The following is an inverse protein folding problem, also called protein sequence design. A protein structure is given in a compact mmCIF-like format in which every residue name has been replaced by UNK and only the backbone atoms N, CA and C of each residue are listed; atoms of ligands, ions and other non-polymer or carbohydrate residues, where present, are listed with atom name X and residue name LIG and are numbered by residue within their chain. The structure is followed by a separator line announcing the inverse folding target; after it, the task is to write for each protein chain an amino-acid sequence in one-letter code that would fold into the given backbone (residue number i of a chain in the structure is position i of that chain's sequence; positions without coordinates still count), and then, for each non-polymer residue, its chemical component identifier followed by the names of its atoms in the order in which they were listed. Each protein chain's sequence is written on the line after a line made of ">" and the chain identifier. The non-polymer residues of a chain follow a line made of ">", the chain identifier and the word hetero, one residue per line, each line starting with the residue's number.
data_IF_766748196854
#
_entry.id   IF_766748196854
#
_cell.length_a   1.000
_cell.length_b   1.000
_cell.length_c   1.000
_cell.angle_alpha   90.00
_cell.angle_beta   90.00
_cell.angle_gamma   90.00
#
_symmetry.space_group_name_H-M   'P 1'
#
loop_
_entity.id
_entity.type
_entity.pdbx_description
1 polymer ?
#
# COMPACT_ATOMS: atom_id res chain seq x y z
N UNK A 1 0.78 12.56 35.67
CA UNK A 1 -0.25 12.57 35.20
C UNK A 1 0.23 11.77 34.15
N UNK A 2 -0.56 10.65 34.00
CA UNK A 2 -0.39 9.19 32.51
C UNK A 2 -0.38 10.22 31.33
N UNK A 3 0.06 9.81 30.11
CA UNK A 3 -0.30 10.34 29.44
C UNK A 3 -0.06 9.39 27.90
N UNK A 4 -0.80 8.50 27.41
CA UNK A 4 -0.81 7.64 25.96
C UNK A 4 -0.86 7.89 25.03
N UNK A 5 -0.36 7.54 23.83
CA UNK A 5 -1.14 8.15 22.62
C UNK A 5 -1.82 7.10 21.95
N UNK A 6 -3.01 8.17 21.51
CA UNK A 6 -4.12 7.59 20.86
C UNK A 6 -4.13 8.45 19.80
N UNK A 7 -5.28 7.89 18.64
CA UNK A 7 -4.78 7.81 17.26
C UNK A 7 -6.53 7.19 16.94
N UNK A 8 -6.74 8.17 15.53
CA UNK A 8 -7.91 7.97 15.14
C UNK A 8 -7.93 7.02 13.79
N UNK A 9 -8.93 5.98 13.61
CA UNK A 9 -8.93 5.45 12.04
C UNK A 9 -10.66 5.76 11.36
N UNK A 10 -10.33 6.09 10.04
CA UNK A 10 -11.94 6.44 9.75
C UNK A 10 -11.98 5.40 8.81
N UNK A 11 -13.35 4.77 8.16
CA UNK A 11 -14.02 4.21 7.52
C UNK A 11 -13.16 3.95 5.90
N UNK A 12 -12.93 4.97 5.75
CA UNK A 12 -11.95 5.06 4.90
C UNK A 12 -10.38 4.66 4.70
N UNK A 13 -10.04 4.87 5.77
CA UNK A 13 -8.99 4.28 6.15
C UNK A 13 -7.95 2.78 5.49
N UNK A 14 -6.66 3.12 5.55
CA UNK A 14 -6.14 1.62 5.24
C UNK A 14 -5.49 0.56 6.63
N UNK A 15 -5.31 -0.50 6.75
CA UNK A 15 -4.82 -0.48 7.84
C UNK A 15 -3.71 0.24 8.26
N UNK A 16 -3.34 0.26 9.50
CA UNK A 16 -2.38 0.87 9.58
C UNK A 16 -2.49 2.79 9.92
N UNK A 17 -3.50 2.82 8.44
CA UNK A 17 -3.72 4.48 8.72
C UNK A 17 -4.27 4.91 10.08
N UNK A 18 -3.48 6.21 10.08
CA UNK A 18 -4.54 7.31 11.60
C UNK A 18 -4.06 8.40 11.37
N UNK A 19 -4.89 9.18 12.38
CA UNK A 19 -4.64 10.61 12.01
C UNK A 19 -4.79 10.81 13.71
N UNK A 20 -4.16 12.31 14.20
CA UNK A 20 -4.49 12.97 15.09
C UNK A 20 -3.84 11.90 16.65
N UNK A 21 -2.80 11.48 15.84
CA UNK A 21 -2.05 11.26 17.16
C UNK A 21 -1.07 11.69 17.87
N UNK A 22 -1.58 11.79 19.21
CA UNK A 22 -1.00 12.70 20.31
C UNK A 22 -0.95 12.15 21.53
N UNK A 23 -0.23 12.69 22.30
CA UNK A 23 -0.15 11.73 23.67
C UNK A 23 -1.17 12.73 24.09
N UNK A 24 -2.31 11.85 25.14
CA UNK A 24 -3.47 12.36 25.89
C UNK A 24 -3.86 11.86 27.51
N UNK A 25 -3.90 12.57 27.82
CA UNK A 25 -4.34 12.16 28.85
C UNK A 25 -5.22 11.42 29.19
N UNK A 26 -6.33 10.30 30.26
CA UNK A 26 -7.45 9.84 30.43
C UNK A 26 -8.63 10.51 29.84
N UNK A 27 -8.88 11.83 30.31
CA UNK A 27 -10.02 13.04 30.05
C UNK A 27 -9.83 13.36 28.70
N UNK A 28 -8.51 13.55 28.40
CA UNK A 28 -8.41 14.18 26.28
C UNK A 28 -8.68 13.02 25.78
N UNK A 29 -8.40 11.55 26.18
CA UNK A 29 -8.76 10.10 25.38
C UNK A 29 -10.67 10.24 25.41
N UNK A 30 -11.03 10.68 26.09
CA UNK A 30 -12.72 10.45 26.99
C UNK A 30 -13.37 11.70 25.71
N UNK A 31 -12.83 12.80 25.82
CA UNK A 31 -13.15 13.88 24.90
C UNK A 31 -12.82 13.29 23.40
N UNK A 32 -11.95 13.09 23.04
CA UNK A 32 -11.69 12.31 21.64
C UNK A 32 -12.93 11.17 21.62
N UNK A 33 -12.88 10.55 22.27
CA UNK A 33 -14.12 9.43 21.80
C UNK A 33 -15.40 9.69 21.48
N UNK A 34 -15.63 11.14 22.79
CA UNK A 34 -17.04 11.65 22.57
C UNK A 34 -17.22 12.61 21.61
N UNK A 35 -16.22 13.11 20.67
CA UNK A 35 -16.23 13.87 19.67
C UNK A 35 -16.08 13.39 18.22
N UNK A 36 -15.52 11.60 18.12
CA UNK A 36 -15.43 11.31 17.27
C UNK A 36 -16.94 10.91 16.48
N UNK A 37 -17.08 10.87 15.43
CA UNK A 37 -18.60 11.37 14.59
C UNK A 37 -18.47 9.43 14.28
N UNK A 38 -19.11 8.84 15.44
CA UNK A 38 -20.08 7.44 15.60
C UNK A 38 -21.00 7.42 14.15
N UNK A 39 -21.68 8.21 14.45
CA UNK A 39 -22.66 7.82 13.19
C UNK A 39 -22.10 7.85 11.71
N UNK A 40 -21.51 8.69 11.49
CA UNK A 40 -20.99 8.88 9.97
C UNK A 40 -20.45 7.85 9.75
N UNK A 41 -19.65 7.07 10.36
CA UNK A 41 -18.41 6.27 10.31
C UNK A 41 -19.03 5.01 10.64
N UNK A 42 -20.03 4.57 10.89
CA UNK A 42 -21.23 3.43 11.00
C UNK A 42 -21.83 3.14 9.72
N UNK A 43 -22.46 4.39 8.83
CA UNK A 43 -22.71 4.51 7.73
C UNK A 43 -22.28 3.48 6.39
N UNK A 44 -22.79 2.44 6.08
CA UNK A 44 -22.11 1.79 5.11
C UNK A 44 -20.87 0.96 5.46
N UNK A 45 -20.58 0.97 6.90
CA UNK A 45 -19.35 0.23 7.33
C UNK A 45 -19.20 -1.16 6.85
N UNK A 46 -18.48 -1.71 6.54
CA UNK A 46 -17.97 -3.07 5.83
C UNK A 46 -17.12 -3.76 7.69
N UNK A 47 -17.32 -4.18 7.60
CA UNK A 47 -17.11 -4.70 9.42
C UNK A 47 -15.94 -6.10 8.71
N UNK A 48 -14.47 -5.52 9.24
CA UNK A 48 -13.21 -6.11 9.09
C UNK A 48 -12.52 -5.51 10.47
N UNK A 49 -11.27 -5.82 10.34
CA UNK A 49 -10.12 -6.24 11.46
C UNK A 49 -9.89 -4.14 11.38
N UNK A 50 -9.92 -3.44 10.34
CA UNK A 50 -9.97 -2.10 10.22
C UNK A 50 -11.10 -1.48 10.51
N UNK A 51 -11.86 -1.56 11.23
CA UNK A 51 -12.93 -0.97 11.54
C UNK A 51 -12.80 0.32 12.22
N UNK A 52 -13.85 1.81 12.14
CA UNK A 52 -13.20 2.81 12.08
C UNK A 52 -13.15 2.74 13.81
N UNK A 53 -12.53 3.73 14.46
CA UNK A 53 -12.32 4.02 15.97
C UNK A 53 -11.39 4.35 16.53
N UNK A 54 -10.69 4.84 17.71
CA UNK A 54 -9.74 5.11 18.43
C UNK A 54 -9.24 3.78 19.36
N UNK A 55 -7.55 3.98 18.99
CA UNK A 55 -6.29 3.49 19.37
C UNK A 55 -5.97 4.54 20.20
N UNK A 56 -5.52 3.27 21.43
CA UNK A 56 -4.91 3.76 23.29
C UNK A 56 -3.51 3.36 22.87
N UNK A 57 -2.19 3.31 22.76
CA UNK A 57 -0.74 2.83 22.65
C UNK A 57 -0.16 3.07 24.14
N UNK A 58 -0.08 1.86 24.72
CA UNK A 58 1.25 2.28 25.77
C UNK A 58 2.56 2.17 25.44
N UNK A 59 3.74 2.60 26.06
CA UNK A 59 4.69 2.60 25.84
C UNK A 59 5.53 1.40 25.75
N UNK A 60 4.71 0.29 26.18
CA UNK A 60 5.28 -1.16 25.53
C UNK A 60 5.01 -1.52 24.86
N UNK A 61 4.06 -0.78 23.80
CA UNK A 61 3.64 -1.53 22.66
C UNK A 61 2.65 -2.36 22.56
N UNK A 62 1.50 -1.91 23.98
CA UNK A 62 0.63 -2.87 24.28
C UNK A 62 -0.66 -1.66 23.69
N UNK A 63 -2.14 -2.04 22.78
CA UNK A 63 -2.76 -1.62 22.48
C UNK A 63 -4.48 -1.62 22.83
N UNK A 64 -4.92 -0.77 23.22
CA UNK A 64 -6.50 -0.75 23.50
C UNK A 64 -7.40 -0.05 22.39
N UNK A 65 -7.93 -0.62 21.27
CA UNK A 65 -8.86 0.07 20.21
C UNK A 65 -10.55 -0.08 20.61
N UNK A 66 -11.25 1.10 20.51
CA UNK A 66 -12.70 1.16 20.72
C UNK A 66 -12.75 1.24 19.41
N UNK A 67 -13.98 0.70 18.74
CA UNK A 67 -14.27 0.68 17.17
C UNK A 67 -15.26 0.38 16.95
N UNK A 68 -16.16 0.59 16.18
CA UNK A 68 -17.37 0.13 15.56
C UNK A 68 -17.80 -1.51 15.34
N UNK A 69 -18.94 -1.76 15.72
CA UNK A 69 -19.25 -3.42 15.46
C UNK A 69 -20.57 -3.34 14.87
N UNK A 70 -20.81 -4.50 14.39
CA UNK A 70 -22.10 -5.09 14.26
C UNK A 70 -22.95 -4.98 15.07
N UNK A 71 -24.52 -4.84 14.44
CA UNK A 71 -25.48 -4.49 15.47
C UNK A 71 -26.06 -3.20 16.11
N UNK A 72 -25.42 -2.09 15.59
CA UNK A 72 -25.10 -0.69 16.35
C UNK A 72 -24.14 -1.23 17.88
N UNK A 73 -23.62 -2.21 17.72
CA UNK A 73 -22.52 -2.08 18.75
C UNK A 73 -21.12 -1.54 18.55
N UNK A 74 -20.32 -2.13 19.60
CA UNK A 74 -18.84 -1.22 19.72
C UNK A 74 -18.35 -2.72 20.32
N UNK A 75 -16.96 -2.61 19.71
CA UNK A 75 -15.89 -3.69 20.22
C UNK A 75 -14.48 -2.98 20.81
N UNK A 76 -14.14 -3.16 22.00
CA UNK A 76 -12.80 -3.14 22.56
C UNK A 76 -11.98 -4.16 22.16
N UNK A 77 -10.90 -4.03 21.64
CA UNK A 77 -9.56 -4.86 20.80
C UNK A 77 -8.32 -4.82 21.42
N UNK A 78 -7.92 -5.28 22.88
CA UNK A 78 -6.82 -5.67 23.66
C UNK A 78 -5.69 -6.22 22.80
N UNK A 79 -5.05 -5.78 22.84
CA UNK A 79 -3.29 -6.42 21.96
C UNK A 79 -2.24 -6.50 23.16
N UNK A 80 -2.25 -7.73 23.63
CA UNK A 80 -0.95 -7.24 24.95
C UNK A 80 0.52 -7.55 24.24
N UNK A 81 1.27 -7.43 25.20
CA UNK A 81 2.44 -7.77 25.24
C UNK A 81 3.06 -9.15 24.64
N UNK A 82 2.58 -9.91 24.87
CA UNK A 82 2.23 -11.57 24.20
C UNK A 82 1.40 -11.36 22.94
N UNK A 83 1.51 -10.58 22.06
CA UNK A 83 1.43 -10.62 20.83
C UNK A 83 0.24 -11.07 20.67
N UNK A 84 -0.94 -11.27 21.69
CA UNK A 84 -2.14 -11.86 21.50
C UNK A 84 -2.87 -10.57 21.58
N UNK A 85 -3.97 -11.04 20.40
CA UNK A 85 -5.48 -10.19 20.70
C UNK A 85 -6.64 -10.59 21.41
N UNK A 86 -7.02 -9.87 22.20
CA UNK A 86 -8.19 -9.82 22.94
C UNK A 86 -9.58 -9.41 23.00
N UNK A 87 -10.89 -9.39 22.21
CA UNK A 87 -11.95 -9.14 21.69
C UNK A 87 -13.35 -8.98 22.85
N UNK A 88 -13.95 -7.74 22.96
CA UNK A 88 -14.89 -7.73 24.16
C UNK A 88 -15.88 -6.74 23.52
N UNK A 89 -17.30 -7.17 23.41
CA UNK A 89 -18.47 -6.52 22.67
C UNK A 89 -19.21 -5.87 23.43
N UNK A 90 -19.30 -4.47 23.33
CA UNK A 90 -19.97 -3.53 24.45
C UNK A 90 -21.40 -3.04 23.25
N UNK A 91 -22.68 -2.97 24.15
CA UNK A 91 -23.63 -2.30 23.73
C UNK A 91 -23.33 -1.05 23.52
N UNK A 92 -23.08 -0.38 25.03
CA UNK A 92 -23.31 1.16 24.46
C UNK A 92 -21.23 1.43 24.84
N UNK A 93 -20.74 2.85 23.85
CA UNK A 93 -19.54 3.51 24.34
C UNK A 93 -19.16 3.72 25.69
N UNK A 94 -20.43 3.96 26.39
CA UNK A 94 -19.73 4.32 27.78
C UNK A 94 -19.32 3.32 28.50
N UNK A 95 -19.73 2.37 28.16
CA UNK A 95 -18.96 0.48 28.86
C UNK A 95 -17.52 0.53 28.66
N UNK A 96 -17.14 1.29 27.28
CA UNK A 96 -15.72 1.11 27.73
C UNK A 96 -14.79 1.78 28.46
N UNK A 97 -16.03 3.10 29.34
CA UNK A 97 -14.78 4.42 29.98
C UNK A 97 -13.87 4.01 31.02
N UNK A 98 -14.85 2.59 31.58
CA UNK A 98 -14.01 2.04 33.14
C UNK A 98 -12.74 1.51 32.68
N UNK A 99 -12.89 0.24 31.37
CA UNK A 99 -11.79 -0.13 31.11
C UNK A 99 -10.90 0.82 30.24
N UNK A 100 -10.76 2.11 29.70
CA UNK A 100 -9.87 2.92 29.32
C UNK A 100 -9.02 3.20 30.35
N UNK A 101 -10.08 3.30 31.71
CA UNK A 101 -9.09 3.87 33.18
C UNK A 101 -8.52 3.05 33.74
N UNK A 102 -8.94 2.02 33.54
CA UNK A 102 -7.75 0.43 33.89
C UNK A 102 -6.48 0.67 32.94
N UNK A 103 -6.75 0.55 31.88
CA UNK A 103 -5.64 0.79 30.81
C UNK A 103 -4.66 1.82 31.00
N UNK A 104 -5.22 2.91 31.32
CA UNK A 104 -4.32 4.53 31.80
C UNK A 104 -3.74 3.80 33.25
N UNK A 105 -4.01 2.99 34.01
CA UNK A 105 -3.85 2.73 35.35
C UNK A 105 -2.91 1.70 35.43
N UNK A 106 -2.50 0.43 34.23
CA UNK A 106 -1.90 -0.76 34.60
C UNK A 106 -2.37 -1.12 33.24
N UNK A 107 -1.20 -1.42 32.62
CA UNK A 107 -1.16 -2.40 30.97
C UNK A 107 -1.55 -3.73 31.49
N UNK A 108 -2.11 -4.59 32.19
CA UNK A 108 -2.50 -5.62 33.00
C UNK A 108 -4.51 -5.18 33.09
N UNK A 109 -4.84 -5.35 31.76
CA UNK A 109 -6.49 -5.40 31.90
C UNK A 109 -6.93 -7.12 32.32
N UNK A 110 -7.99 -6.87 33.41
CA UNK A 110 -8.54 -7.92 33.80
C UNK A 110 -9.28 -8.06 32.53
N UNK A 111 -8.96 -10.05 32.04
CA UNK A 111 -9.12 -10.26 30.87
C UNK A 111 -10.15 -11.36 31.13
N UNK A 112 -11.16 -11.38 32.20
CA UNK A 112 -11.88 -12.31 32.22
C UNK A 112 -13.33 -11.99 31.34
N UNK A 113 -13.87 -11.28 30.57
CA UNK A 113 -14.67 -10.34 30.15
C UNK A 113 -13.94 -10.22 28.79
N UNK A 114 -12.34 -10.31 28.40
CA UNK A 114 -12.24 -10.82 27.06
C UNK A 114 -12.18 -12.33 26.46
N UNK A 115 -12.69 -12.21 25.01
CA UNK A 115 -12.87 -13.33 24.19
C UNK A 115 -11.47 -13.18 23.59
N UNK A 116 -10.32 -14.19 23.70
CA UNK A 116 -8.92 -14.49 23.07
C UNK A 116 -9.55 -14.60 21.86
N UNK A 117 -8.95 -14.10 20.69
CA UNK A 117 -9.15 -14.27 19.15
C UNK A 117 -8.00 -15.42 18.30
N UNK A 118 -8.15 -16.23 17.53
CA UNK A 118 -6.87 -16.70 17.01
C UNK A 118 -6.59 -15.94 15.37
N UNK A 119 -5.88 -15.51 15.12
CA UNK A 119 -5.22 -15.08 14.15
C UNK A 119 -4.39 -16.11 13.68
N UNK A 120 -4.50 -16.78 12.17
CA UNK A 120 -3.52 -17.69 11.22
C UNK A 120 -3.06 -16.74 10.68
N UNK A 121 -3.78 -16.17 10.19
CA UNK A 121 -3.00 -14.85 8.50
C UNK A 121 -2.82 -13.80 8.76
N UNK A 122 -3.39 -13.31 9.40
CA UNK A 122 -2.60 -11.73 9.40
C UNK A 122 -1.86 -11.52 11.26
N UNK A 123 -0.71 -11.17 10.98
CA UNK A 123 -0.86 -10.43 12.28
C UNK A 123 -1.22 -9.42 12.88
N UNK A 124 -1.91 -9.51 14.57
CA UNK A 124 -2.90 -8.87 14.72
C UNK A 124 -2.56 -7.48 14.91
N UNK A 125 -1.39 -6.94 15.44
CA UNK A 125 -0.09 -6.06 16.13
C UNK A 125 -0.02 -4.78 14.75
N UNK A 126 -0.71 -5.39 13.18
CA UNK A 126 -0.44 -4.71 12.32
C UNK A 126 -1.54 -4.15 11.63
N UNK A 127 -2.91 -3.82 12.40
CA UNK A 127 -3.76 -3.58 12.64
C UNK A 127 -3.67 -1.81 13.50
N UNK A 128 -2.90 -2.02 14.45
CA UNK A 128 -2.54 -0.88 15.41
C UNK A 128 -1.47 -0.33 15.56
N UNK A 129 -0.55 -0.80 14.81
CA UNK A 129 0.76 0.15 14.35
C UNK A 129 0.65 1.09 13.16
N UNK A 130 1.02 2.33 13.33
CA UNK A 130 0.77 3.08 12.09
C UNK A 130 2.34 2.34 11.69
N UNK A 131 1.34 3.06 10.22
CA UNK A 131 2.29 2.45 8.98
C UNK A 131 2.75 3.54 8.26
N UNK A 132 4.26 3.99 8.08
CA UNK A 132 4.70 4.61 6.79
C UNK A 132 4.00 4.88 5.27
N UNK A 133 2.70 5.52 4.80
CA UNK A 133 2.05 5.21 3.26
C UNK A 133 3.33 6.01 2.58
N UNK A 134 4.37 6.06 2.74
CA UNK A 134 5.83 6.21 2.23
C UNK A 134 6.83 5.35 1.09
N UNK A 135 6.71 5.24 -0.27
CA UNK A 135 7.08 4.70 -0.99
C UNK A 135 8.82 5.28 -2.01
N UNK A 136 9.72 4.61 -1.38
CA UNK A 136 11.01 4.78 -2.69
C UNK A 136 12.04 3.71 -2.60
N UNK A 137 12.18 3.77 -4.03
CA UNK A 137 12.96 2.89 -4.20
C UNK A 137 14.11 2.49 -3.41
N UNK A 138 14.09 1.21 -2.91
CA UNK A 138 15.21 0.39 -2.23
C UNK A 138 15.56 -0.71 -2.74
N UNK A 139 17.32 -1.73 -2.91
CA UNK A 139 17.78 -2.83 -3.68
C UNK A 139 16.48 -3.81 -3.19
N UNK A 140 15.84 -3.95 -2.82
CA UNK A 140 15.25 -5.18 -1.87
C UNK A 140 13.62 -5.14 -2.52
N UNK A 141 12.90 -4.05 -2.96
CA UNK A 141 12.01 -4.05 -3.54
C UNK A 141 12.83 -4.44 -5.08
N UNK A 142 13.61 -3.79 -5.77
CA UNK A 142 14.14 -4.10 -6.97
C UNK A 142 14.24 -5.42 -7.09
N UNK A 143 14.76 -6.17 -6.20
CA UNK A 143 14.97 -7.47 -6.50
C UNK A 143 14.24 -8.34 -6.26
N UNK A 144 13.08 -8.18 -5.42
CA UNK A 144 11.69 -8.72 -5.28
C UNK A 144 11.14 -8.76 -6.62
N UNK A 145 11.03 -7.67 -7.00
CA UNK A 145 10.05 -7.65 -8.44
C UNK A 145 10.97 -8.01 -9.44
N UNK A 146 12.41 -8.08 -9.76
CA UNK A 146 12.98 -9.08 -10.57
C UNK A 146 13.05 -10.12 -10.58
N UNK A 147 12.88 -10.36 -9.04
CA UNK A 147 12.48 -12.08 -8.84
C UNK A 147 11.26 -12.62 -9.19
N UNK A 148 9.89 -11.87 -8.95
CA UNK A 148 8.52 -12.18 -9.17
C UNK A 148 8.27 -12.11 -10.84
N UNK A 149 8.97 -11.44 -11.72
CA UNK A 149 8.50 -11.03 -13.01
C UNK A 149 9.63 -11.99 -13.98
N UNK A 150 11.00 -12.04 -13.25
CA UNK A 150 11.72 -11.83 -14.61
C UNK A 150 12.45 -13.16 -14.38
N UNK A 151 12.65 -13.56 -13.30
CA UNK A 151 14.04 -14.84 -12.84
C UNK A 151 13.65 -15.67 -14.12
N UNK A 152 12.72 -16.31 -13.88
CA UNK A 152 12.62 -17.54 -14.99
C UNK A 152 12.60 -17.50 -16.39
N UNK A 153 12.60 -15.87 -16.87
CA UNK A 153 13.05 -15.99 -18.16
C UNK A 153 14.15 -15.61 -18.51
N UNK A 154 15.07 -14.87 -17.32
CA UNK A 154 16.43 -14.56 -17.40
C UNK A 154 17.54 -16.32 -17.23
N UNK A 155 16.68 -17.35 -16.57
CA UNK A 155 17.18 -18.17 -16.20
C UNK A 155 17.35 -18.98 -17.71
N UNK A 156 15.73 -18.98 -18.22
CA UNK A 156 15.85 -19.99 -19.92
C UNK A 156 16.61 -19.01 -20.65
N UNK A 157 17.05 -17.87 -20.47
CA UNK A 157 18.01 -16.85 -21.66
C UNK A 157 19.37 -17.30 -21.30
N UNK A 158 20.15 -17.45 -20.20
CA UNK A 158 21.01 -18.04 -19.77
C UNK A 158 21.30 -19.20 -20.72
N UNK A 159 20.04 -20.28 -20.53
CA UNK A 159 20.33 -21.85 -20.47
C UNK A 159 20.50 -21.72 -22.60
N UNK A 160 19.75 -21.11 -22.71
CA UNK A 160 19.49 -21.09 -24.33
C UNK A 160 21.03 -20.00 -25.17
N UNK A 161 21.36 -19.06 -24.29
CA UNK A 161 22.80 -18.51 -24.43
C UNK A 161 23.71 -19.53 -24.68
N UNK A 162 24.42 -20.42 -23.59
CA UNK A 162 24.92 -21.08 -23.49
C UNK A 162 24.88 -22.32 -24.48
N UNK A 163 23.37 -22.81 -24.79
CA UNK A 163 23.28 -23.42 -25.94
C UNK A 163 23.72 -23.05 -27.41
N UNK A 164 23.58 -22.19 -27.73
CA UNK A 164 23.93 -21.46 -28.86
C UNK A 164 25.62 -21.05 -28.45
N UNK A 165 26.52 -20.76 -28.03
CA UNK A 165 28.04 -20.77 -27.43
C UNK A 165 28.66 -21.93 -27.74
N UNK A 166 27.87 -23.17 -27.05
CA UNK A 166 28.47 -23.95 -27.39
C UNK A 166 28.62 -24.85 -28.81
N UNK A 167 29.62 -25.01 -29.30
CA UNK A 167 30.52 -25.53 -30.94
C UNK A 167 29.48 -26.49 -31.78
N UNK A 168 28.20 -26.91 -31.36
CA UNK A 168 27.43 -27.49 -31.94
C UNK A 168 26.93 -26.96 -32.97
N UNK A 169 26.50 -25.58 -32.44
CA UNK A 169 26.13 -24.55 -33.45
C UNK A 169 27.15 -23.53 -34.35
N UNK A 170 28.09 -24.54 -34.76
CA UNK A 170 29.46 -23.72 -35.23
C UNK A 170 29.07 -23.49 -36.81
N UNK A 171 28.33 -24.03 -37.25
CA UNK A 171 27.67 -23.87 -38.71
C UNK A 171 26.93 -22.19 -38.61
N UNK A 172 26.80 -21.65 -37.87
CA UNK A 172 25.88 -20.27 -37.90
C UNK A 172 27.05 -19.29 -38.47
N UNK A 173 26.95 -18.13 -39.08
CA UNK A 173 28.05 -16.92 -39.10
C UNK A 173 27.21 -16.38 -38.00
N UNK A 174 28.62 -15.36 -37.41
CA UNK A 174 28.20 -14.57 -35.97
C UNK A 174 26.88 -13.93 -36.35
N UNK A 175 26.48 -13.28 -37.43
CA UNK A 175 25.38 -12.27 -37.49
C UNK A 175 24.02 -12.97 -37.35
N UNK A 176 23.70 -14.23 -37.23
CA UNK A 176 22.96 -15.12 -37.54
C UNK A 176 22.73 -15.48 -35.98
N UNK A 177 23.75 -15.65 -34.46
CA UNK A 177 24.02 -15.72 -33.70
C UNK A 177 23.61 -14.61 -32.82
N UNK A 178 23.60 -13.70 -33.34
CA UNK A 178 23.72 -12.22 -32.65
C UNK A 178 22.21 -11.75 -33.01
N UNK A 179 21.31 -11.83 -34.22
CA UNK A 179 20.26 -11.48 -34.21
C UNK A 179 19.21 -12.82 -34.01
N UNK A 180 19.78 -14.39 -33.18
CA UNK A 180 19.15 -15.27 -32.66
C UNK A 180 18.84 -14.68 -31.25
N UNK A 181 20.04 -14.24 -30.60
CA UNK A 181 20.26 -13.79 -29.40
C UNK A 181 19.34 -12.48 -28.77
N UNK A 182 19.11 -11.39 -29.96
CA UNK A 182 18.06 -10.64 -29.78
C UNK A 182 16.62 -11.09 -29.97
N UNK A 183 16.52 -11.81 -30.29
CA UNK A 183 15.20 -12.47 -30.79
C UNK A 183 14.97 -13.07 -29.56
N UNK A 184 15.82 -14.17 -29.11
CA UNK A 184 15.51 -15.02 -27.83
C UNK A 184 15.31 -13.95 -26.90
N UNK A 185 16.64 -12.72 -26.58
CA UNK A 185 16.38 -11.86 -25.17
C UNK A 185 14.84 -11.16 -25.72
N UNK A 186 14.35 -10.46 -26.61
CA UNK A 186 13.70 -9.97 -26.60
C UNK A 186 11.98 -10.93 -26.27
N UNK A 187 11.64 -12.47 -26.52
CA UNK A 187 10.95 -13.25 -26.14
C UNK A 187 11.09 -13.46 -24.72
N UNK A 188 11.97 -13.78 -24.00
CA UNK A 188 12.65 -13.86 -22.40
C UNK A 188 12.67 -13.00 -22.11
N UNK A 189 12.19 -11.98 -22.21
CA UNK A 189 12.10 -10.97 -21.16
C UNK A 189 12.71 -9.82 -21.49
N UNK A 190 13.81 -9.67 -22.47
CA UNK A 190 14.34 -8.43 -22.55
C UNK A 190 13.55 -6.80 -22.42
N UNK A 191 12.30 -6.96 -22.66
CA UNK A 191 11.41 -6.05 -22.83
C UNK A 191 11.36 -5.43 -21.27
N UNK A 192 10.91 -6.62 -20.75
CA UNK A 192 10.90 -6.16 -19.55
C UNK A 192 11.90 -5.68 -18.81
N UNK A 193 13.16 -6.31 -18.98
CA UNK A 193 14.48 -5.83 -18.58
C UNK A 193 14.64 -4.14 -18.98
N UNK A 194 13.77 -3.72 -20.19
CA UNK A 194 14.64 -2.07 -20.39
C UNK A 194 13.45 -1.88 -19.85
N UNK A 195 12.43 -1.87 -20.00
CA UNK A 195 10.83 -1.35 -19.10
C UNK A 195 11.09 -1.08 -17.26
N UNK A 196 11.81 -2.05 -16.90
CA UNK A 196 12.08 -2.13 -15.45
C UNK A 196 13.39 -0.80 -15.50
N UNK A 197 14.88 -0.68 -16.70
CA UNK A 197 15.30 0.14 -16.20
C UNK A 197 14.68 1.37 -16.18
N UNK A 198 14.22 1.79 -17.68
CA UNK A 198 13.65 2.85 -17.71
C UNK A 198 12.82 3.69 -15.96
N UNK A 199 11.84 2.93 -15.60
CA UNK A 199 11.34 2.72 -14.11
C UNK A 199 11.99 3.22 -13.46
N UNK A 200 13.30 2.74 -13.09
CA UNK A 200 14.25 2.17 -12.30
C UNK A 200 14.44 3.80 -11.78
N UNK A 201 15.47 4.24 -13.51
CA UNK A 201 16.21 5.05 -13.48
C UNK A 201 15.24 6.79 -13.49
N UNK A 202 14.24 6.70 -13.79
CA UNK A 202 13.03 7.69 -13.50
C UNK A 202 12.47 7.44 -12.08
N UNK A 203 12.73 6.87 -10.67
CA UNK A 203 12.28 6.88 -9.90
C UNK A 203 13.16 6.53 -8.56
N UNK A 204 14.59 6.31 -9.03
CA UNK A 204 15.63 6.36 -8.45
C UNK A 204 15.78 7.38 -7.52
N UNK A 205 15.64 8.97 -7.71
CA UNK A 205 15.52 9.92 -6.79
C UNK A 205 14.58 10.40 -6.23
N UNK A 206 13.02 9.58 -6.77
CA UNK A 206 11.62 10.45 -6.37
C UNK A 206 11.33 9.47 -5.22
N UNK A 207 10.40 10.06 -4.34
CA UNK A 207 9.44 9.94 -3.38
C UNK A 207 8.00 9.73 -3.46
N UNK A 208 6.94 8.69 -2.93
CA UNK A 208 5.89 9.03 -3.09
C UNK A 208 5.28 9.17 -1.68
N UNK A 209 4.33 9.79 -1.08
CA UNK A 209 3.61 9.96 -0.37
C UNK A 209 1.92 9.90 -0.31
N UNK A 210 1.36 8.32 -0.55
CA UNK A 210 -0.13 8.69 -0.83
C UNK A 210 -0.31 7.03 0.04
N UNK A 211 -1.43 7.62 0.81
CA UNK A 211 -2.31 6.98 1.68
C UNK A 211 -3.77 6.73 1.42
N UNK A 212 -4.99 6.42 1.90
CA UNK A 212 -5.82 6.10 1.12
C UNK A 212 -6.77 6.84 1.66
N UNK A 213 -6.94 6.93 3.60
CA UNK A 213 -7.64 8.54 3.36
C UNK A 213 -7.10 10.05 3.46
N UNK A 214 -6.00 10.13 3.60
CA UNK A 214 -5.28 11.58 3.29
C UNK A 214 -6.09 12.23 2.30
N UNK A 215 -6.57 13.11 1.98
CA UNK A 215 -7.37 14.42 1.10
C UNK A 215 -5.62 14.53 0.02
N UNK A 216 -4.69 15.06 0.93
CA UNK A 216 -3.26 15.63 0.37
C UNK A 216 -2.61 14.25 0.32
N UNK A 217 -1.81 14.36 -1.23
CA UNK A 217 -0.63 13.07 -1.00
C UNK A 217 0.83 13.81 -2.06
N UNK A 218 1.51 13.46 -1.75
CA UNK A 218 2.93 13.80 -2.05
C UNK A 218 3.95 13.47 -3.20
N UNK A 219 4.24 14.14 -3.65
CA UNK A 219 5.61 13.29 -5.08
C UNK A 219 6.23 14.41 -5.47
N UNK A 220 7.67 13.79 -5.37
CA UNK A 220 8.86 14.48 -6.52
C UNK A 220 10.12 13.60 -6.09
N UNK A 221 11.31 14.86 -6.03
CA UNK A 221 12.79 13.96 -5.68
C UNK A 221 12.65 14.67 -4.23
N UNK A 222 13.14 13.35 -3.21
CA UNK A 222 13.36 13.25 -2.10
C UNK A 222 13.23 14.79 -0.86
N UNK A 223 14.24 15.55 -1.62
CA UNK A 223 14.18 16.86 -0.60
C UNK A 223 13.21 18.00 -0.97
N UNK A 224 12.25 17.80 -2.37
CA UNK A 224 11.51 18.45 -2.67
C UNK A 224 10.27 17.93 -3.74
N UNK A 225 9.00 17.39 -2.36
CA UNK A 225 8.28 16.97 -2.64
C UNK A 225 6.74 17.99 -3.33
N UNK A 226 6.45 17.34 -3.77
CA UNK A 226 5.65 18.64 -4.58
C UNK A 226 3.97 17.64 -3.63
N UNK A 227 3.18 18.95 -3.12
CA UNK A 227 1.87 18.66 -2.79
C UNK A 227 0.89 18.10 -3.57
N UNK A 228 -0.21 17.57 -3.65
CA UNK A 228 -1.06 17.43 -4.55
C UNK A 228 -2.53 17.01 -3.77
N UNK A 229 -3.57 18.09 -3.80
CA UNK A 229 -4.93 17.62 -3.65
C UNK A 229 -5.55 16.53 -4.57
N UNK A 230 -6.24 14.99 -3.71
CA UNK A 230 -6.61 13.86 -4.82
C UNK A 230 -8.26 14.63 -5.13
N UNK A 231 -8.99 15.69 -4.55
CA UNK A 231 -10.06 16.18 -5.42
C UNK A 231 -9.72 17.30 -6.55
N UNK A 232 -8.39 17.46 -7.19
CA UNK A 232 -7.98 17.96 -8.04
C UNK A 232 -7.43 17.13 -9.13
N UNK A 233 -7.31 15.91 -9.13
CA UNK A 233 -7.53 14.51 -9.62
C UNK A 233 -8.48 14.75 -11.14
N UNK A 234 -7.85 14.97 -12.02
CA UNK A 234 -8.54 14.85 -13.48
C UNK A 234 -9.20 13.64 -13.99
N UNK A 235 -7.59 12.68 -14.03
CA UNK A 235 -8.10 11.38 -14.24
C UNK A 235 -6.97 10.65 -13.77
N UNK A 236 -6.99 9.30 -13.75
CA UNK A 236 -5.68 8.22 -13.49
C UNK A 236 -5.81 6.75 -14.80
N UNK A 237 -5.11 6.90 -14.75
CA UNK A 237 -4.56 6.25 -16.32
C UNK A 237 -3.93 4.95 -15.84
N UNK A 238 -4.25 3.61 -16.27
CA UNK A 238 -2.90 2.40 -16.55
C UNK A 238 -2.83 1.90 -17.68
N UNK A 239 -1.41 2.18 -17.53
CA UNK A 239 -0.59 1.60 -19.23
C UNK A 239 -0.42 -0.18 -18.35
N UNK A 240 -0.83 -0.97 -19.94
CA UNK A 240 -0.66 -2.38 -19.99
C UNK A 240 -1.43 -2.69 -18.70
N UNK A 241 -3.26 -2.99 -19.00
CA UNK A 241 -3.78 -3.52 -18.19
C UNK A 241 -3.40 -4.85 -18.04
N UNK A 242 -3.51 -5.44 -17.03
CA UNK A 242 -3.88 -7.30 -16.48
C UNK A 242 -5.28 -7.55 -16.89
N UNK A 243 -5.55 -7.57 -18.05
CA UNK A 243 -6.83 -8.46 -18.85
C UNK A 243 -6.72 -10.29 -19.00
N UNK A 244 -7.35 -10.97 -18.25
CA UNK A 244 -7.57 -12.24 -18.46
C UNK A 244 -6.48 -13.13 -18.50
N UNK A 245 -6.85 -14.49 -18.45
CA UNK A 245 -6.10 -15.87 -18.04
C UNK A 245 -5.24 -15.91 -19.29
N UNK A 246 -4.83 -14.99 -20.05
CA UNK A 246 -4.48 -15.11 -22.09
C UNK A 246 -3.35 -15.45 -21.58
N UNK A 247 -2.54 -16.29 -22.40
CA UNK A 247 -1.21 -16.25 -22.66
C UNK A 247 -0.49 -16.05 -23.39
N UNK A 248 -0.86 -14.48 -23.15
CA UNK A 248 0.18 -13.21 -23.70
C UNK A 248 1.72 -13.11 -22.83
N UNK A 249 2.14 -12.75 -23.79
CA UNK A 249 3.94 -12.77 -23.59
C UNK A 249 4.07 -11.05 -23.03
N UNK A 250 2.45 -10.44 -22.25
CA UNK A 250 2.91 -9.26 -22.24
C UNK A 250 3.68 -8.80 -20.80
N UNK A 251 4.57 -7.53 -21.02
CA UNK A 251 5.41 -7.49 -19.74
C UNK A 251 4.41 -7.22 -18.18
N UNK A 252 5.03 -8.02 -17.85
CA UNK A 252 4.45 -7.75 -15.58
C UNK A 252 4.58 -5.95 -15.29
N UNK A 253 4.87 -5.14 -16.07
CA UNK A 253 5.67 -3.64 -15.51
C UNK A 253 4.77 -3.08 -16.19
N UNK A 254 4.12 -2.26 -15.73
CA UNK A 254 2.30 -0.85 -15.70
C UNK A 254 3.53 0.51 -15.26
N UNK A 255 2.20 1.30 -15.76
CA UNK A 255 2.63 2.83 -15.54
C UNK A 255 1.19 3.06 -14.90
N UNK A 256 1.24 3.95 -13.99
CA UNK A 256 0.12 4.66 -13.70
C UNK A 256 0.31 5.95 -13.82
N UNK A 257 -0.59 6.82 -14.22
CA UNK A 257 -0.42 8.30 -14.58
C UNK A 257 -1.60 9.06 -14.02
N UNK A 258 -0.99 9.12 -12.80
CA UNK A 258 -2.75 10.83 -12.51
C UNK A 258 -2.42 11.56 -12.50
N UNK A 259 -3.16 12.14 -13.73
CA UNK A 259 -3.24 13.43 -14.07
C UNK A 259 -4.15 14.63 -13.52
N UNK A 260 -3.48 15.53 -12.87
CA UNK A 260 -3.71 17.06 -11.85
C UNK A 260 -5.09 17.89 -13.35
N UNK A 261 -5.91 18.41 -12.48
CA UNK A 261 -6.60 19.71 -12.79
C UNK A 261 -5.96 20.67 -13.00
N UNK A 262 -4.51 20.97 -12.87
CA UNK A 262 -3.25 21.92 -13.60
C UNK A 262 -3.09 21.63 -14.53
N UNK A 263 -2.80 20.26 -15.01
CA UNK A 263 -1.93 19.67 -16.22
C UNK A 263 -0.72 18.90 -15.32
N UNK A 264 -0.95 18.94 -14.72
CA UNK A 264 0.82 18.45 -13.81
C UNK A 264 0.17 16.83 -14.19
N UNK A 265 1.35 16.11 -14.23
CA UNK A 265 1.35 14.73 -14.58
C UNK A 265 2.26 13.87 -12.97
N UNK A 266 1.15 12.98 -12.48
CA UNK A 266 2.22 12.38 -11.74
C UNK A 266 2.37 10.32 -12.15
N UNK A 267 3.62 9.94 -12.46
CA UNK A 267 4.05 8.97 -13.12
C UNK A 267 4.26 8.47 -12.05
N UNK A 268 3.94 7.08 -11.62
CA UNK A 268 4.28 6.12 -10.61
C UNK A 268 4.00 4.52 -11.18
N UNK A 269 5.26 4.26 -11.25
CA UNK A 269 5.95 2.52 -11.62
C UNK A 269 5.57 1.65 -11.04
N UNK A 270 4.77 0.40 -11.69
CA UNK A 270 4.26 -0.52 -10.43
C UNK A 270 5.64 -1.15 -9.86
N UNK A 271 6.20 -1.22 -10.06
CA UNK A 271 7.15 -1.59 -8.50
C UNK A 271 7.22 -1.52 -7.60
N UNK A 272 6.55 -0.27 -6.55
CA UNK A 272 6.41 -0.11 -5.32
C UNK A 272 4.46 -0.32 -5.38
N UNK A 273 4.13 -0.16 -5.96
CA UNK A 273 2.41 -0.55 -5.93
C UNK A 273 1.82 -1.25 -6.81
N UNK A 274 1.37 -3.04 -6.38
CA UNK A 274 0.42 -3.18 -7.67
C UNK A 274 -0.99 -2.80 -7.54
N UNK A 275 -1.53 -3.27 -8.72
CA UNK A 275 -2.72 -2.02 -9.26
C UNK A 275 -3.64 -2.01 -8.92
N UNK A 276 -3.77 -3.10 -7.85
CA UNK A 276 -4.90 -3.09 -6.68
C UNK A 276 -4.45 -2.22 -5.20
N UNK A 277 -3.50 -2.22 -4.79
CA UNK A 277 -3.10 -0.87 -3.87
C UNK A 277 -3.63 0.02 -4.69
N UNK A 278 -3.17 1.02 -5.98
CA UNK A 278 -3.66 2.17 -6.74
C UNK A 278 -5.13 2.62 -6.45
N UNK A 279 -5.67 1.45 -6.91
CA UNK A 279 -6.91 1.38 -7.26
C UNK A 279 -7.75 1.57 -5.70
N UNK A 280 -7.18 1.05 -4.72
CA UNK A 280 -7.55 1.28 -3.28
C UNK A 280 -7.86 2.40 -3.05
N UNK A 281 -6.17 3.08 -3.05
CA UNK A 281 -6.27 4.40 -2.58
C UNK A 281 -7.03 5.59 -3.53
N UNK A 282 -6.67 5.14 -5.10
CA UNK A 282 -7.99 6.04 -5.19
C UNK A 282 -9.60 5.78 -5.79
N UNK A 283 -9.88 5.06 -4.79
CA UNK A 283 -11.37 4.16 -4.59
C UNK A 283 -12.44 5.16 -5.20
N UNK A 284 -12.03 6.18 -5.11
CA UNK A 284 -13.31 7.69 -5.56
C UNK A 284 -13.48 7.83 -6.97
N UNK A 285 -12.82 6.80 -7.69
CA UNK A 285 -12.19 7.32 -9.40
C UNK A 285 -12.19 6.12 -9.85
N UNK A 286 -12.69 6.02 -11.32
CA UNK A 286 -12.56 4.95 -12.17
C UNK A 286 -11.68 5.10 -12.87
N UNK A 287 -10.44 4.21 -12.99
CA UNK A 287 -9.48 4.03 -14.02
C UNK A 287 -9.62 4.05 -15.51
N UNK A 288 -9.12 4.66 -16.43
CA UNK A 288 -8.96 4.83 -17.31
C UNK A 288 -7.42 3.93 -18.33
N UNK A 289 -7.96 2.47 -19.06
CA UNK A 289 -7.25 1.63 -19.43
C UNK A 289 -6.35 1.99 -20.74
N UNK A 290 -5.16 1.96 -20.76
CA UNK A 290 -4.57 2.04 -22.19
C UNK A 290 -3.71 1.23 -22.54
N UNK A 291 -4.20 0.55 -23.46
CA UNK A 291 -3.12 -0.50 -24.09
C UNK A 291 -1.85 -0.38 -25.09
N UNK A 292 -0.80 0.65 -24.20
CA UNK A 292 0.22 0.76 -24.70
C UNK A 292 1.75 0.31 -23.94
N UNK A 293 2.32 -0.30 -24.63
CA UNK A 293 4.11 -0.30 -23.48
C UNK A 293 4.10 0.72 -23.09
N UNK A 294 4.21 0.33 -21.49
CA UNK A 294 4.47 1.61 -20.00
C UNK A 294 5.56 2.10 -20.06
N UNK A 295 6.14 2.71 -21.19
CA UNK A 295 7.25 3.42 -21.54
C UNK A 295 7.26 5.07 -20.33
N UNK A 296 8.12 5.20 -19.93
CA UNK A 296 8.08 6.54 -19.60
C UNK A 296 7.93 7.57 -20.00
N UNK A 297 7.33 8.43 -21.00
CA UNK A 297 7.11 9.45 -21.91
C UNK A 297 8.70 10.57 -21.84
N UNK A 298 9.00 10.76 -22.64
CA UNK A 298 10.19 11.47 -22.43
C UNK A 298 9.67 12.79 -22.54
N UNK A 299 9.92 13.86 -21.30
CA UNK A 299 10.00 14.75 -20.58
C UNK A 299 9.10 16.02 -22.02
N UNK A 300 10.09 15.90 -23.42
CA UNK A 300 9.40 16.87 -24.17
C UNK A 300 8.14 16.64 -25.06
N UNK A 301 7.61 15.21 -25.10
CA UNK A 301 6.45 15.04 -25.72
C UNK A 301 5.22 14.81 -25.12
N UNK A 302 5.34 14.86 -23.71
CA UNK A 302 3.93 15.45 -23.10
C UNK A 302 2.98 17.04 -23.48
N UNK A 303 4.22 18.30 -23.43
CA UNK A 303 3.41 19.35 -23.50
C UNK A 303 2.82 19.14 -24.97
N UNK A 304 2.89 18.69 -25.94
CA UNK A 304 2.04 18.78 -27.38
C UNK A 304 1.20 17.78 -27.33
N UNK A 305 0.20 17.18 -26.66
CA UNK A 305 -0.87 15.92 -27.34
C UNK A 305 -2.38 16.68 -26.49
N UNK A 306 -2.05 18.13 -26.37
CA UNK A 306 -3.34 18.88 -25.77
C UNK A 306 -3.35 20.38 -26.79
#
# INVERSE_FOLDING_TARGET
>A
MIRLKSKVQYKNFEQGEYVSEKLRSFDETLELIGTFPWKEQREDIHIDFTNPGIVVESENGIYLQIALYYNQKFVLRYFNGKQKLYTRSLNRLQDSYDVIREFYKSDNLDLSLFKKEISWVMPSYKVFKTKSFEYELNKAVIFEHVLKTSLGRLIGLVVILCFIANNDVSHLNWSVKLLLSVIIFSIFGGLNLLLLLDHFFYFKNKKLKLSKGNDTFYFGVKNDLKSYEKQNIKEYLIYNPQFGAGRNLKPNIRLFIIIMDNGDEVIIPNIFFSEWDIKNKLNFMQPVYVYRLPFIPAEEGLKNQN
#
